data_IF_592193379213
#
_entry.id   IF_592193379213
#
_cell.length_a   1.000
_cell.length_b   1.000
_cell.length_c   1.000
_cell.angle_alpha   90.00
_cell.angle_beta   90.00
_cell.angle_gamma   90.00
#
_symmetry.space_group_name_H-M   'P 1'
#
loop_
_entity.id
_entity.type
_entity.pdbx_description
1 polymer ?
#
# COMPACT_ATOMS: atom_id res chain seq x y z
N UNK A 1 -15.42 -17.73 21.44
CA UNK A 1 -14.05 -18.11 20.57
C UNK A 1 -14.51 -18.00 19.28
N UNK A 2 -16.07 -17.47 18.57
CA UNK A 2 -16.58 -17.11 17.81
C UNK A 2 -16.20 -15.72 17.58
N UNK A 3 -16.37 -14.75 18.50
CA UNK A 3 -15.44 -13.39 18.48
C UNK A 3 -13.76 -13.17 18.07
N UNK A 4 -13.42 -14.15 18.64
CA UNK A 4 -11.84 -13.59 18.29
C UNK A 4 -11.52 -14.20 16.94
N UNK A 5 -12.33 -15.78 16.65
CA UNK A 5 -12.02 -15.94 15.49
C UNK A 5 -12.51 -14.67 14.09
N UNK A 6 -13.64 -13.79 14.26
CA UNK A 6 -14.50 -13.02 13.90
C UNK A 6 -13.51 -11.66 13.40
N UNK A 7 -12.36 -11.35 14.44
CA UNK A 7 -11.64 -10.16 14.61
C UNK A 7 -10.60 -10.95 14.40
N UNK A 8 -10.02 -11.78 14.15
CA UNK A 8 -8.89 -12.44 13.61
C UNK A 8 -9.01 -12.04 11.74
N UNK A 9 -10.03 -13.17 11.35
CA UNK A 9 -10.83 -12.51 10.26
C UNK A 9 -10.58 -10.96 9.75
N UNK A 10 -11.21 -10.25 10.46
CA UNK A 10 -10.71 -8.87 9.71
C UNK A 10 -9.88 -7.92 10.26
N UNK A 11 -8.91 -8.61 11.44
CA UNK A 11 -7.79 -7.53 11.36
C UNK A 11 -6.80 -8.33 10.14
N UNK A 12 -6.93 -9.87 9.69
CA UNK A 12 -5.94 -10.22 8.92
C UNK A 12 -6.58 -9.43 7.12
N UNK A 13 -7.92 -8.95 7.15
CA UNK A 13 -8.13 -8.15 5.94
C UNK A 13 -7.93 -6.88 5.88
N UNK A 14 -7.77 -5.89 7.28
CA UNK A 14 -7.75 -5.08 6.97
C UNK A 14 -5.95 -4.97 7.17
N UNK A 15 -5.37 -5.56 7.65
CA UNK A 15 -3.69 -6.07 7.35
C UNK A 15 -3.12 -6.38 6.21
N UNK A 16 -3.96 -6.93 5.43
CA UNK A 16 -3.83 -7.33 3.95
C UNK A 16 -3.64 -5.72 3.32
N UNK A 17 -4.79 -5.19 3.73
CA UNK A 17 -4.59 -3.60 2.68
C UNK A 17 -3.37 -3.43 3.22
N UNK A 18 -2.86 -2.93 4.56
CA UNK A 18 -1.99 -2.48 5.02
C UNK A 18 -0.20 -2.94 4.15
N UNK A 19 -0.89 -4.40 4.38
CA UNK A 19 0.66 -5.22 3.50
C UNK A 19 1.02 -4.61 2.26
N UNK A 20 -0.17 -4.21 1.00
CA UNK A 20 -0.28 -4.05 0.32
C UNK A 20 0.45 -2.89 -0.21
N UNK A 21 -0.06 -1.62 0.36
CA UNK A 21 0.15 -0.39 0.37
C UNK A 21 2.26 -0.58 0.99
N UNK A 22 1.84 -1.16 1.94
CA UNK A 22 3.64 -1.06 2.82
C UNK A 22 4.50 -1.98 1.50
N UNK A 23 3.54 -3.37 0.56
CA UNK A 23 4.74 -3.82 -0.59
C UNK A 23 5.38 -2.30 -1.11
N UNK A 24 4.33 -1.68 -1.63
CA UNK A 24 4.25 -0.29 -2.50
C UNK A 24 5.43 0.52 -1.76
N UNK A 25 5.74 1.04 -0.72
CA UNK A 25 6.58 1.69 -0.17
C UNK A 25 7.80 1.19 -0.04
N UNK A 26 8.02 -0.43 0.09
CA UNK A 26 9.56 -0.98 0.53
C UNK A 26 10.00 -1.33 -1.53
N UNK A 27 8.92 -1.44 -2.04
CA UNK A 27 9.68 -1.75 -4.00
C UNK A 27 10.11 -0.35 -3.87
N UNK A 28 10.07 1.01 -4.06
CA UNK A 28 10.60 2.17 -4.26
C UNK A 28 11.39 2.68 -3.38
N UNK A 29 11.19 2.16 -2.15
CA UNK A 29 12.70 2.56 -1.54
C UNK A 29 13.87 1.75 -1.99
N UNK A 30 13.15 0.18 -2.28
CA UNK A 30 14.46 -0.66 -2.43
C UNK A 30 15.20 0.31 -4.02
N UNK A 31 14.03 0.35 -4.83
CA UNK A 31 14.61 0.87 -6.42
C UNK A 31 15.41 2.41 -6.02
N UNK A 32 15.18 3.42 -5.15
CA UNK A 32 15.67 4.96 -4.83
C UNK A 32 16.45 5.01 -3.53
N UNK A 33 16.29 4.39 -3.01
CA UNK A 33 16.75 4.87 -1.51
C UNK A 33 16.01 5.97 -0.63
N UNK A 34 14.65 6.27 -1.49
CA UNK A 34 13.83 7.11 -0.75
C UNK A 34 12.29 6.68 -0.59
N UNK A 35 11.73 7.25 0.24
CA UNK A 35 10.28 7.45 1.18
C UNK A 35 10.02 7.84 -0.40
N UNK A 36 8.66 7.45 -0.45
CA UNK A 36 7.63 8.19 -1.20
C UNK A 36 6.47 8.15 -0.26
N UNK A 37 5.78 9.56 0.22
CA UNK A 37 5.27 9.54 1.07
C UNK A 37 3.56 10.00 0.61
N UNK A 38 3.93 10.24 -0.91
CA UNK A 38 3.01 9.97 -1.59
C UNK A 38 1.78 8.41 -1.86
N UNK A 39 2.66 7.42 -1.14
CA UNK A 39 2.32 6.15 -1.71
C UNK A 39 0.73 5.87 -1.52
N UNK A 40 0.01 6.26 0.21
CA UNK A 40 -0.96 6.69 0.32
C UNK A 40 -1.77 7.09 -0.81
N UNK A 41 -1.97 8.34 -0.91
CA UNK A 41 -2.75 8.97 -2.06
C UNK A 41 -3.07 8.06 -3.34
N UNK A 42 -1.93 7.07 -3.65
CA UNK A 42 -2.29 6.15 -4.94
C UNK A 42 -3.56 5.36 -4.54
N UNK A 43 -4.02 4.68 -3.00
CA UNK A 43 -5.08 4.22 -2.30
C UNK A 43 -6.40 5.47 -3.05
N UNK A 44 -6.19 6.46 -2.71
CA UNK A 44 -7.31 7.45 -2.23
C UNK A 44 -7.35 7.37 -4.12
N UNK A 45 -6.57 8.08 -4.80
CA UNK A 45 -6.68 8.11 -5.90
C UNK A 45 -7.21 7.26 -7.31
N UNK A 46 -6.89 5.66 -7.01
CA UNK A 46 -7.90 4.69 -7.45
C UNK A 46 -9.25 4.41 -7.03
N UNK A 47 -8.98 4.68 -5.27
CA UNK A 47 -10.87 4.58 -4.95
C UNK A 47 -11.91 5.54 -5.79
N UNK A 48 -11.63 6.54 -6.04
CA UNK A 48 -11.93 8.23 -6.94
C UNK A 48 -12.03 7.36 -8.33
N UNK A 49 -11.06 6.87 -8.53
CA UNK A 49 -11.05 6.66 -10.03
C UNK A 49 -12.12 5.44 -9.91
N UNK A 50 -12.75 4.43 -9.23
CA UNK A 50 -13.55 4.00 -8.81
C UNK A 50 -14.76 4.34 -9.34
N UNK A 51 -14.93 5.40 -8.29
CA UNK A 51 -16.09 6.26 -8.16
C UNK A 51 -16.38 7.25 -9.53
N UNK A 52 -15.48 7.29 -10.07
CA UNK A 52 -15.66 7.77 -11.79
C UNK A 52 -16.34 7.03 -12.90
N UNK A 53 -15.57 5.90 -12.59
CA UNK A 53 -15.82 4.75 -13.59
C UNK A 53 -17.35 4.33 -13.27
N UNK A 54 -17.73 3.65 -12.17
CA UNK A 54 -18.52 2.95 -11.89
C UNK A 54 -19.65 3.46 -11.14
N UNK A 55 -19.66 4.46 -10.77
CA UNK A 55 -20.59 5.79 -10.24
C UNK A 55 -21.15 6.57 -11.45
N UNK A 56 -20.24 7.19 -11.54
CA UNK A 56 -20.34 8.96 -12.20
C UNK A 56 -20.84 8.35 -13.71
N UNK A 57 -19.70 7.47 -14.65
CA UNK A 57 -20.28 7.07 -15.91
C UNK A 57 -21.19 5.82 -15.69
N UNK A 58 -21.19 5.01 -15.04
CA UNK A 58 -21.97 3.96 -15.09
C UNK A 58 -22.12 2.47 -15.01
N UNK A 59 -20.62 2.61 -15.39
CA UNK A 59 -19.55 1.81 -16.33
C UNK A 59 -19.77 0.09 -15.18
N UNK A 60 -19.74 -0.93 -16.36
CA UNK A 60 -20.02 -2.25 -15.68
C UNK A 60 -18.52 -2.28 -14.25
N UNK A 61 -18.62 -3.09 -12.98
CA UNK A 61 -17.75 -2.61 -12.63
C UNK A 61 -16.41 -3.39 -12.43
N UNK A 62 -16.21 -4.78 -13.52
CA UNK A 62 -15.18 -5.20 -14.23
C UNK A 62 -14.50 -4.10 -14.85
N UNK A 63 -15.01 -3.45 -15.74
CA UNK A 63 -14.87 -2.76 -16.36
C UNK A 63 -13.98 -0.81 -15.85
N UNK A 64 -14.85 -0.83 -14.85
CA UNK A 64 -14.25 0.61 -14.30
C UNK A 64 -12.90 -0.21 -12.77
N UNK A 65 -12.83 -1.39 -12.89
CA UNK A 65 -12.15 -2.02 -12.13
C UNK A 65 -11.04 -1.68 -13.18
N UNK A 66 -10.48 -2.12 -14.37
CA UNK A 66 -9.08 -2.34 -15.35
C UNK A 66 -9.02 -1.37 -15.73
N UNK A 67 -10.20 -0.02 -15.65
CA UNK A 67 -9.46 1.34 -16.42
C UNK A 67 -9.30 2.15 -15.03
N UNK A 68 -9.41 1.70 -13.90
CA UNK A 68 -8.82 2.51 -12.39
C UNK A 68 -7.20 1.80 -12.62
N UNK A 69 -7.10 0.92 -12.76
CA UNK A 69 -5.69 0.02 -13.13
C UNK A 69 -5.42 0.64 -13.46
N UNK A 70 -5.42 0.79 -15.28
CA UNK A 70 -4.64 0.95 -15.75
C UNK A 70 -4.22 2.86 -16.08
N UNK A 71 -5.02 3.46 -15.12
CA UNK A 71 -5.56 5.01 -14.64
C UNK A 71 -3.97 5.21 -13.70
N UNK A 72 -3.78 4.08 -12.86
CA UNK A 72 -2.97 3.95 -11.71
C UNK A 72 -1.05 3.68 -12.44
N UNK A 73 -1.43 2.62 -13.27
CA UNK A 73 -0.29 2.74 -14.23
C UNK A 73 0.09 4.23 -14.87
N UNK A 74 -0.56 4.43 -15.26
CA UNK A 74 -0.25 5.85 -16.04
C UNK A 74 0.19 6.80 -14.64
N UNK A 75 -0.56 6.73 -13.83
CA UNK A 75 -0.30 7.52 -12.71
C UNK A 75 1.21 7.79 -12.31
N UNK A 76 1.16 6.53 -11.65
CA UNK A 76 2.40 5.94 -11.60
C UNK A 76 3.85 6.39 -12.24
N UNK A 77 3.72 6.66 -13.87
CA UNK A 77 4.68 6.79 -14.85
C UNK A 77 4.63 8.32 -14.56
N UNK A 78 3.07 8.94 -14.74
CA UNK A 78 3.31 10.27 -14.30
C UNK A 78 4.23 10.93 -13.36
N UNK A 79 3.78 10.31 -12.29
CA UNK A 79 4.66 10.49 -10.79
C UNK A 79 6.03 10.27 -11.10
N UNK A 80 6.60 9.27 -11.41
CA UNK A 80 8.20 9.03 -11.88
C UNK A 80 8.78 9.99 -12.47
N UNK A 81 8.02 10.48 -14.01
CA UNK A 81 8.44 11.63 -14.67
C UNK A 81 8.29 12.95 -14.19
N UNK A 82 7.30 13.43 -13.52
CA UNK A 82 7.16 14.50 -12.83
C UNK A 82 7.37 14.87 -11.69
N UNK A 83 8.00 13.66 -10.71
CA UNK A 83 8.50 14.52 -9.30
C UNK A 83 9.77 13.49 -9.50
N UNK A 84 10.12 12.22 -9.45
CA UNK A 84 11.29 11.69 -9.29
C UNK A 84 12.52 11.96 -10.17
N UNK A 85 12.03 11.66 -11.50
CA UNK A 85 12.72 11.99 -12.70
C UNK A 85 13.77 13.27 -12.80
N UNK A 86 12.98 14.24 -12.30
CA UNK A 86 14.35 15.66 -12.74
C UNK A 86 14.82 15.23 -10.75
N UNK A 87 14.67 14.97 -9.91
CA UNK A 87 15.22 15.27 -8.82
C UNK A 87 16.11 14.19 -8.76
N UNK A 88 16.58 13.34 -9.19
CA UNK A 88 17.00 11.87 -9.07
C UNK A 88 18.53 11.51 -8.85
N UNK A 89 19.29 13.24 -9.27
CA UNK A 89 20.76 13.48 -9.14
C UNK A 89 20.63 13.89 -7.84
N UNK A 90 19.97 14.34 -7.44
CA UNK A 90 19.52 15.64 -5.54
C UNK A 90 19.75 14.44 -4.25
N UNK A 91 20.19 15.15 -3.74
CA UNK A 91 19.91 14.47 -2.35
C UNK A 91 19.08 13.84 -2.21
N UNK A 92 18.15 13.29 -0.95
CA UNK A 92 17.38 12.50 -0.84
C UNK A 92 16.24 13.28 0.32
N UNK A 93 16.43 14.32 0.88
CA UNK A 93 15.72 15.92 0.84
C UNK A 93 14.75 16.29 0.05
N UNK A 94 15.46 16.81 -1.30
CA UNK A 94 14.61 17.22 -2.29
C UNK A 94 13.83 16.36 -2.75
N UNK A 95 13.91 15.22 -2.83
CA UNK A 95 13.15 14.05 -3.40
C UNK A 95 12.09 13.70 -2.10
N UNK A 96 11.80 13.61 -0.75
CA UNK A 96 11.11 13.17 -0.11
C UNK A 96 9.55 14.79 0.20
N UNK A 97 10.56 16.21 -0.03
CA UNK A 97 9.87 17.50 -0.05
C UNK A 97 8.71 17.13 -1.02
N UNK A 98 9.34 16.30 -1.94
CA UNK A 98 8.51 16.28 -3.67
C UNK A 98 7.50 15.57 -3.54
N UNK A 99 7.79 14.78 -2.82
CA UNK A 99 7.04 13.19 -2.81
C UNK A 99 5.46 13.85 -1.78
N UNK A 100 6.05 14.85 -0.54
CA UNK A 100 4.82 15.24 0.25
C UNK A 100 4.24 16.38 -0.53
N UNK A 101 4.93 16.97 -1.32
CA UNK A 101 4.55 18.22 -2.16
C UNK A 101 2.76 17.95 -3.36
N UNK A 102 3.80 16.46 -3.58
CA UNK A 102 2.56 15.76 -4.55
C UNK A 102 1.91 14.91 -3.88
N UNK A 103 1.90 14.61 -2.63
CA UNK A 103 0.87 14.01 -1.81
C UNK A 103 -0.53 14.66 -1.36
N UNK A 104 0.32 16.22 -0.85
CA UNK A 104 -0.78 17.56 -0.70
C UNK A 104 -1.63 17.94 -2.23
N UNK A 105 -0.92 17.97 -3.21
CA UNK A 105 -1.26 18.23 -4.77
C UNK A 105 -2.55 17.39 -4.96
N UNK A 106 -2.06 15.76 -4.89
CA UNK A 106 -3.24 14.94 -4.92
C UNK A 106 -4.83 15.14 -4.45
N UNK A 107 -4.39 14.80 -3.14
CA UNK A 107 -5.49 15.42 -1.80
C UNK A 107 -6.58 16.63 -2.61
N UNK A 108 -5.61 17.79 -2.22
CA UNK A 108 -6.38 19.04 -2.46
C UNK A 108 -7.02 18.73 -4.26
N UNK A 109 -5.99 18.65 -5.13
CA UNK A 109 -7.03 18.32 -6.46
C UNK A 109 -8.43 17.37 -6.62
N UNK A 110 -8.04 16.36 -5.77
CA UNK A 110 -9.16 15.26 -5.28
C UNK A 110 -10.62 16.59 -4.92
N UNK A 111 -9.97 16.70 -3.60
CA UNK A 111 -10.91 18.03 -2.70
C UNK A 111 -11.71 18.86 -3.82
N UNK A 112 -11.16 19.68 -4.59
CA UNK A 112 -11.85 20.59 -5.66
C UNK A 112 -12.56 20.11 -6.63
N UNK A 113 -12.24 18.57 -6.78
CA UNK A 113 -13.10 17.70 -8.20
C UNK A 113 -14.34 17.37 -7.48
N UNK A 114 -14.14 16.62 -5.72
CA UNK A 114 -15.41 15.83 -5.43
C UNK A 114 -15.92 16.62 -3.48
N UNK A 115 -15.18 17.67 -3.27
CA UNK A 115 -15.64 18.21 -2.24
C UNK A 115 -15.32 17.39 -0.99
N UNK A 116 -15.33 17.78 0.28
CA UNK A 116 -14.91 17.17 1.45
C UNK A 116 -15.84 15.80 1.57
N UNK A 117 -17.34 15.71 0.93
CA UNK A 117 -17.94 14.45 1.82
C UNK A 117 -17.57 13.11 0.89
N UNK A 118 -17.34 11.90 2.07
CA UNK A 118 -17.37 10.72 1.58
C UNK A 118 -18.07 10.27 0.69
N UNK A 119 -17.70 9.45 -0.46
CA UNK A 119 -18.51 9.12 -1.37
C UNK A 119 -18.42 7.71 -1.19
N UNK A 120 -19.67 7.25 -1.50
CA UNK A 120 -19.67 5.07 -1.39
C UNK A 120 -19.24 4.94 -2.56
N UNK A 121 -18.86 3.51 -2.45
CA UNK A 121 -18.88 2.07 -3.53
C UNK A 121 -19.04 1.31 -2.83
N UNK A 122 -19.72 0.66 -4.36
CA UNK A 122 -20.79 -0.67 -3.60
C UNK A 122 -19.72 -1.79 -3.70
N UNK A 123 -20.06 -2.71 -2.80
CA UNK A 123 -19.18 -3.65 -2.97
C UNK A 123 -19.52 -4.39 -4.46
N UNK A 124 -18.23 -5.71 -4.24
CA UNK A 124 -17.90 -6.34 -5.31
C UNK A 124 -19.01 -7.55 -5.51
N UNK A 125 -19.54 -7.95 -4.24
CA UNK A 125 -20.54 -9.01 -3.75
C UNK A 125 -22.29 -8.54 -4.00
N UNK A 126 -23.30 -9.00 -4.36
CA UNK A 126 -24.38 -8.13 -3.68
C UNK A 126 -24.57 -8.95 -2.67
N UNK A 127 -24.09 -10.29 -1.97
CA UNK A 127 -24.55 -11.09 -1.19
C UNK A 127 -23.30 -10.51 0.44
N UNK A 128 -23.99 -10.09 1.39
CA UNK A 128 -23.20 -9.43 2.41
C UNK A 128 -21.93 -10.18 3.40
N UNK A 129 -22.07 -11.88 2.87
CA UNK A 129 -20.98 -12.22 3.55
C UNK A 129 -21.55 -13.83 3.79
N UNK A 130 -21.14 -14.72 4.27
CA UNK A 130 -20.70 -16.29 4.28
C UNK A 130 -21.01 -16.61 5.82
N UNK A 131 -22.26 -17.15 6.49
CA UNK A 131 -22.16 -17.90 6.90
C UNK A 131 -21.37 -19.29 7.93
N UNK A 132 -20.20 -19.30 8.51
CA UNK A 132 -19.95 -20.38 8.21
C UNK A 132 -20.16 -21.01 10.30
N UNK A 133 -21.37 -21.35 10.28
CA UNK A 133 -21.83 -21.47 11.77
C UNK A 133 -21.99 -20.21 12.47
N UNK A 134 -21.42 -20.26 13.89
CA UNK A 134 -21.32 -18.93 14.82
C UNK A 134 -20.98 -17.90 14.24
N UNK A 135 -20.19 -17.47 13.05
CA UNK A 135 -18.90 -17.00 12.45
C UNK A 135 -19.54 -16.35 11.33
N UNK A 136 -19.69 -15.25 11.06
CA UNK A 136 -20.29 -14.40 9.47
C UNK A 136 -18.90 -14.38 8.85
N UNK A 137 -18.63 -14.15 7.84
CA UNK A 137 -17.49 -13.45 7.05
C UNK A 137 -18.07 -12.66 6.06
N UNK A 138 -17.52 -11.98 6.35
CA UNK A 138 -17.69 -10.43 4.96
C UNK A 138 -17.81 -11.06 4.18
N UNK A 139 -18.34 -10.62 2.83
CA UNK A 139 -17.28 -11.28 1.38
C UNK A 139 -16.38 -10.07 1.34
N UNK A 140 -16.88 -9.08 1.57
CA UNK A 140 -15.25 -7.99 1.19
C UNK A 140 -14.26 -8.09 1.87
N UNK A 141 -14.12 -8.85 2.79
CA UNK A 141 -12.58 -8.73 3.94
C UNK A 141 -12.09 -10.26 3.05
N UNK A 142 -12.94 -11.26 2.75
CA UNK A 142 -12.72 -12.32 2.18
C UNK A 142 -12.41 -12.26 1.03
N UNK A 143 -12.67 -11.31 -0.31
CA UNK A 143 -11.86 -10.51 -1.06
C UNK A 143 -10.57 -10.25 -1.06
N UNK A 144 -10.32 -9.01 -0.07
CA UNK A 144 -9.20 -8.75 0.13
C UNK A 144 -8.11 -9.81 0.20
N UNK A 145 -8.55 -10.60 1.58
CA UNK A 145 -8.14 -11.65 1.47
C UNK A 145 -7.09 -12.56 0.20
N UNK A 146 -7.83 -12.76 -0.29
CA UNK A 146 -7.50 -13.84 -1.58
C UNK A 146 -7.07 -12.82 -2.43
N UNK A 147 -7.49 -11.55 -2.93
CA UNK A 147 -7.09 -11.28 -4.16
C UNK A 147 -5.33 -10.74 -2.98
N UNK A 148 -5.20 -10.54 -1.88
CA UNK A 148 -3.54 -10.36 -1.79
C UNK A 148 -2.79 -11.54 -1.14
N UNK A 149 -3.33 -12.51 -1.14
CA UNK A 149 -2.32 -13.38 -1.12
C UNK A 149 -1.95 -14.24 -2.77
N UNK A 150 -2.99 -13.76 -3.45
CA UNK A 150 -2.49 -13.84 -5.18
C UNK A 150 -1.90 -12.85 -5.46
N UNK A 151 -1.41 -11.64 -4.91
CA UNK A 151 -0.81 -10.71 -5.52
C UNK A 151 0.59 -10.84 -4.71
N UNK A 152 0.45 -11.47 -3.17
CA UNK A 152 1.86 -11.85 -2.84
C UNK A 152 2.55 -13.11 -3.19
N UNK A 153 1.65 -13.50 -3.88
CA UNK A 153 2.38 -14.70 -4.67
C UNK A 153 3.07 -14.65 -5.94
N UNK A 154 2.06 -13.72 -6.90
CA UNK A 154 2.33 -13.83 -7.93
C UNK A 154 3.58 -12.31 -7.33
N UNK A 155 3.78 -11.49 -6.45
CA UNK A 155 5.05 -10.76 -6.20
C UNK A 155 6.32 -11.61 -6.37
N UNK A 156 6.16 -12.91 -5.56
CA UNK A 156 7.13 -13.66 -4.96
C UNK A 156 7.71 -14.46 -6.69
N UNK A 157 6.63 -15.02 -7.17
CA UNK A 157 6.47 -15.42 -8.84
C UNK A 157 7.54 -14.30 -9.65
N UNK A 158 7.18 -13.21 -9.68
CA UNK A 158 7.36 -12.03 -10.84
C UNK A 158 9.17 -11.96 -10.22
N UNK A 159 9.14 -11.53 -9.38
CA UNK A 159 10.46 -10.95 -8.73
C UNK A 159 11.67 -12.38 -8.61
N UNK A 160 11.21 -13.71 -8.40
CA UNK A 160 12.31 -14.82 -8.80
C UNK A 160 12.47 -15.63 -9.90
N UNK A 161 11.61 -15.22 -11.15
CA UNK A 161 10.77 -15.77 -11.69
C UNK A 161 10.94 -15.43 -13.08
N UNK A 162 10.49 -14.02 -12.95
CA UNK A 162 11.01 -13.63 -14.79
C UNK A 162 12.10 -12.65 -14.65
N UNK A 163 12.37 -12.62 -16.30
CA UNK A 163 13.81 -11.58 -16.66
C UNK A 163 13.18 -9.84 -15.66
N UNK A 164 11.87 -9.39 -16.04
CA UNK A 164 12.00 -7.94 -15.34
C UNK A 164 12.22 -8.27 -13.71
N UNK A 165 11.89 -9.11 -13.28
CA UNK A 165 12.03 -9.14 -11.64
C UNK A 165 13.37 -9.07 -11.49
N UNK A 166 14.22 -9.65 -12.12
CA UNK A 166 15.53 -9.87 -11.83
C UNK A 166 16.02 -8.48 -12.19
N UNK A 167 16.12 -7.76 -13.57
CA UNK A 167 16.34 -6.53 -13.46
C UNK A 167 15.97 -5.57 -12.19
N UNK A 168 15.36 -5.67 -11.80
CA UNK A 168 14.69 -4.39 -10.80
C UNK A 168 14.96 -5.08 -9.50
N UNK A 169 15.35 -6.65 -9.47
CA UNK A 169 16.26 -6.69 -8.06
C UNK A 169 17.93 -5.97 -8.02
N UNK A 170 18.47 -6.13 -9.52
CA UNK A 170 19.87 -6.07 -9.99
C UNK A 170 19.63 -4.52 -9.43
N UNK A 171 18.71 -3.77 -10.25
CA UNK A 171 18.82 -2.14 -9.89
C UNK A 171 18.65 -1.89 -8.69
N UNK A 172 18.66 -2.73 -7.36
CA UNK A 172 17.87 -2.10 -6.54
C UNK A 172 19.01 -2.29 -5.53
N UNK A 173 20.03 -3.54 -6.15
CA UNK A 173 21.30 -3.59 -5.33
C UNK A 173 22.59 -2.90 -5.84
N UNK A 174 22.56 -3.05 -6.95
CA UNK A 174 23.89 -1.19 -7.53
C UNK A 174 23.22 -1.21 -8.71
N UNK A 175 22.82 0.32 -8.54
CA UNK A 175 22.37 0.62 -9.90
C UNK A 175 23.89 0.67 -10.56
N UNK A 176 25.12 1.17 -10.55
CA UNK A 176 26.15 1.39 -11.14
C UNK A 176 26.35 0.25 -11.78
N UNK A 177 26.90 -0.76 -11.23
CA UNK A 177 26.26 -2.37 -11.81
C UNK A 177 25.77 -2.49 -12.53
N UNK A 178 24.60 -2.38 -12.42
CA UNK A 178 23.50 -3.01 -13.06
C UNK A 178 23.44 -1.88 -14.83
N UNK A 179 23.80 -0.77 -14.21
CA UNK A 179 24.09 0.00 -15.58
C UNK A 179 25.40 -0.69 -16.70
N UNK A 180 26.45 -1.00 -16.12
CA UNK A 180 27.61 -1.51 -16.92
C UNK A 180 26.79 -2.95 -17.31
N UNK A 181 25.88 -3.88 -16.72
CA UNK A 181 25.23 -5.02 -17.38
C UNK A 181 24.58 -4.48 -18.65
N UNK A 182 24.17 -3.27 -18.86
CA UNK A 182 23.27 -2.82 -19.88
C UNK A 182 22.13 -2.82 -19.61
N UNK A 183 21.43 -2.76 -18.28
CA UNK A 183 20.27 -2.62 -17.64
C UNK A 183 20.09 -1.34 -17.43
N UNK A 184 18.98 -0.74 -17.84
CA UNK A 184 18.35 0.54 -17.75
C UNK A 184 17.47 0.90 -17.10
N UNK A 185 18.31 1.55 -15.86
CA UNK A 185 18.28 1.91 -14.74
C UNK A 185 16.87 2.84 -14.41
N UNK A 186 16.75 3.77 -15.32
CA UNK A 186 15.71 4.65 -15.53
C UNK A 186 14.24 4.12 -15.80
N UNK A 187 14.87 3.03 -16.38
CA UNK A 187 13.46 2.27 -17.08
C UNK A 187 12.81 1.60 -15.89
N UNK A 188 13.89 0.90 -15.40
CA UNK A 188 13.38 -0.44 -13.90
C UNK A 188 12.91 0.90 -13.24
N UNK A 189 13.29 1.81 -12.58
CA UNK A 189 12.85 3.07 -11.33
C UNK A 189 11.37 3.20 -11.93
N UNK A 190 11.03 3.54 -13.11
CA UNK A 190 9.74 4.23 -13.48
C UNK A 190 8.69 2.77 -13.62
N UNK A 191 9.36 1.31 -13.94
CA UNK A 191 8.40 0.25 -13.78
C UNK A 191 7.84 0.04 -12.10
N UNK A 192 8.72 0.57 -11.32
CA UNK A 192 8.83 -0.02 -9.94
C UNK A 192 7.86 1.55 -9.68
N UNK A 193 7.56 2.60 -10.02
CA UNK A 193 6.46 3.36 -9.70
C UNK A 193 5.32 2.94 -10.26
N UNK A 194 5.21 2.49 -11.23
CA UNK A 194 3.78 2.17 -12.07
C UNK A 194 3.63 1.06 -11.19
N UNK A 195 4.32 0.16 -10.70
CA UNK A 195 3.88 -0.92 -10.30
C UNK A 195 3.36 -0.77 -8.65
N UNK A 196 3.97 -0.03 -7.74
CA UNK A 196 3.96 0.09 -6.79
C UNK A 196 2.60 1.19 -7.06
N UNK A 197 2.40 2.40 -7.43
CA UNK A 197 0.81 2.57 -7.89
C UNK A 197 0.03 2.04 -8.07
N UNK A 198 0.00 0.86 -8.56
CA UNK A 198 -0.70 -0.26 -8.92
C UNK A 198 -1.24 -0.83 -8.10
N UNK A 199 -0.18 -1.40 -7.00
CA UNK A 199 -0.55 -2.22 -6.18
C UNK A 199 -1.40 -1.24 -4.67
N UNK A 200 -0.48 0.04 -4.70
CA UNK A 200 -1.12 0.98 -3.66
C UNK A 200 -2.73 0.96 -4.08
N UNK A 201 -3.24 1.36 -5.34
CA UNK A 201 -4.36 1.52 -5.84
C UNK A 201 -5.06 0.12 -5.86
N UNK A 202 -4.87 -1.10 -6.20
CA UNK A 202 -5.79 -2.05 -5.61
C UNK A 202 -5.86 -1.92 -3.93
N UNK A 203 -5.23 -1.78 -3.31
CA UNK A 203 -5.63 -1.88 -2.12
C UNK A 203 -6.73 -0.69 -1.40
N UNK A 204 -6.60 0.62 -1.92
CA UNK A 204 -6.92 1.91 -2.19
C UNK A 204 -8.98 0.86 -2.87
N UNK A 205 -8.66 0.42 -3.66
CA UNK A 205 -10.39 0.19 -4.33
C UNK A 205 -11.06 -1.21 -3.60
N UNK A 206 -9.91 -1.91 -2.98
CA UNK A 206 -10.60 -3.13 -2.43
C UNK A 206 -10.79 -3.08 -1.02
N UNK A 207 -10.43 -1.76 0.04
CA UNK A 207 -11.03 -1.27 1.57
C UNK A 207 -12.18 -0.34 1.04
N UNK A 208 -12.04 0.62 -0.22
CA UNK A 208 -13.17 1.30 -0.45
C UNK A 208 -14.62 1.15 -0.13
N UNK A 209 -14.71 0.03 -0.08
CA UNK A 209 -16.63 -0.25 0.42
C UNK A 209 -16.63 -0.49 1.82
N UNK A 210 -15.50 -0.56 2.46
CA UNK A 210 -15.48 -1.11 3.54
C UNK A 210 -15.52 0.59 4.62
N UNK A 211 -14.37 1.32 4.25
CA UNK A 211 -14.00 2.45 4.76
C UNK A 211 -14.89 4.03 4.34
N UNK A 212 -15.15 3.75 2.98
CA UNK A 212 -15.83 4.80 2.38
C UNK A 212 -14.48 5.31 1.63
N UNK A 213 -14.84 5.57 0.69
CA UNK A 213 -14.12 7.01 -0.31
C UNK A 213 -14.27 8.46 0.09
N UNK A 214 -12.84 8.72 0.77
CA UNK A 214 -12.78 9.74 1.00
C UNK A 214 -11.05 10.54 0.91
N UNK A 215 -11.18 11.71 0.88
CA UNK A 215 -9.77 12.27 0.92
C UNK A 215 -8.71 11.63 2.08
N UNK A 216 -9.06 11.57 3.31
CA UNK A 216 -8.54 11.44 4.37
C UNK A 216 -8.01 9.77 4.52
N UNK A 217 -8.71 9.12 3.62
CA UNK A 217 -8.41 7.68 3.19
C UNK A 217 -6.60 7.13 3.41
N UNK A 218 -6.55 8.31 1.95
CA UNK A 218 -4.91 8.02 1.42
C UNK A 218 -4.10 7.88 2.42
N UNK A 219 -3.99 9.19 3.66
CA UNK A 219 -2.85 9.54 4.39
C UNK A 219 -3.28 8.67 5.65
N UNK A 220 -4.08 8.27 5.48
CA UNK A 220 -4.60 7.12 6.87
C UNK A 220 -3.99 6.19 6.81
N UNK A 221 -4.13 5.56 5.83
CA UNK A 221 -3.82 4.57 5.36
C UNK A 221 -1.92 4.04 4.81
N UNK A 222 -1.94 5.45 4.55
CA UNK A 222 -0.17 5.35 4.35
C UNK A 222 0.22 5.12 5.63
N UNK A 223 0.57 5.90 7.03
CA UNK A 223 0.55 6.18 7.51
C UNK A 223 0.67 4.85 8.69
N UNK A 224 -0.14 3.88 8.42
CA UNK A 224 -0.50 2.44 9.25
C UNK A 224 0.48 1.58 8.01
N UNK A 225 0.44 1.69 6.63
CA UNK A 225 1.53 1.35 6.14
C UNK A 225 2.82 1.17 6.26
N UNK A 226 3.17 2.91 6.33
CA UNK A 226 4.20 2.60 6.74
C UNK A 226 4.62 2.35 8.33
N UNK A 227 3.90 2.35 8.82
CA UNK A 227 3.94 1.69 10.40
C UNK A 227 4.45 0.21 10.61
N UNK A 228 3.92 -0.37 9.86
CA UNK A 228 3.99 -1.89 8.91
C UNK A 228 5.19 -2.25 8.19
N UNK A 229 5.67 -0.95 7.19
CA UNK A 229 6.89 -1.56 6.75
C UNK A 229 8.22 -1.11 8.00
N UNK A 230 8.02 -0.42 8.88
CA UNK A 230 8.94 -0.22 10.23
C UNK A 230 8.68 -1.56 11.13
N UNK A 231 7.66 -1.95 11.41
CA UNK A 231 7.64 -3.27 12.35
C UNK A 231 7.93 -4.49 11.65
N UNK A 232 7.75 -4.32 10.37
CA UNK A 232 8.26 -5.42 9.46
C UNK A 232 9.69 -5.21 9.31
N UNK A 233 10.49 -4.43 9.29
CA UNK A 233 11.82 -4.03 8.67
C UNK A 233 11.54 -3.79 7.25
N UNK A 234 12.64 -2.18 7.37
CA UNK A 234 12.29 -1.63 6.37
C UNK A 234 12.82 -1.77 5.48
N UNK A 235 12.49 -1.79 3.88
CA UNK A 235 13.11 -2.47 2.85
C UNK A 235 13.13 -4.18 2.86
N UNK A 236 12.33 -4.55 3.64
CA UNK A 236 12.06 -6.17 3.76
C UNK A 236 10.59 -6.20 3.09
N UNK A 237 10.43 -7.13 1.88
CA UNK A 237 9.57 -7.56 1.03
C UNK A 237 8.50 -8.60 2.00
N UNK A 238 9.16 -9.76 2.75
CA UNK A 238 8.39 -10.59 3.70
C UNK A 238 8.32 -9.86 4.74
N UNK A 239 9.12 -8.48 5.56
CA UNK A 239 8.59 -7.93 6.44
C UNK A 239 7.45 -6.79 6.51
N UNK A 240 6.92 -6.60 5.34
CA UNK A 240 6.44 -5.29 5.13
C UNK A 240 4.68 -5.97 4.44
N UNK A 241 4.96 -7.45 4.53
CA UNK A 241 3.24 -8.60 4.39
C UNK A 241 3.29 -8.88 5.96
N UNK A 242 4.60 -9.33 6.83
CA UNK A 242 4.29 -9.62 8.22
C UNK A 242 3.84 -8.88 8.83
N UNK A 243 4.40 -7.40 8.56
CA UNK A 243 3.63 -6.23 9.43
C UNK A 243 2.59 -5.68 9.14
N UNK A 244 2.56 -5.52 8.15
CA UNK A 244 1.00 -5.37 7.53
C UNK A 244 -0.01 -6.21 8.30
N UNK A 245 0.03 -8.05 7.90
CA UNK A 245 -1.04 -8.26 8.77
C UNK A 245 -1.28 -8.06 10.26
N UNK A 246 0.37 -8.20 11.39
CA UNK A 246 0.55 -7.54 12.44
C UNK A 246 -0.39 -6.94 12.82
N UNK A 247 0.11 -5.88 11.92
CA UNK A 247 -0.58 -4.22 12.54
C UNK A 247 -2.32 -3.81 12.69
N UNK A 248 -2.76 -5.13 11.60
CA UNK A 248 -4.18 -4.70 11.33
C UNK A 248 -4.50 -5.82 12.57
N UNK A 249 -4.04 -6.98 12.47
CA UNK A 249 -4.48 -8.02 13.56
C UNK A 249 -4.64 -6.98 15.46
N UNK A 250 -3.50 -6.64 15.48
CA UNK A 250 -3.10 -5.35 16.62
C UNK A 250 -4.37 -4.46 16.66
N UNK A 251 -4.65 -3.87 15.93
CA UNK A 251 -5.62 -2.72 15.58
C UNK A 251 -7.14 -2.96 15.34
N UNK A 252 -6.93 -4.23 15.33
CA UNK A 252 -8.66 -4.62 15.33
C UNK A 252 -8.84 -5.26 16.80
N UNK A 253 -8.24 -6.01 17.59
CA UNK A 253 -8.39 -6.38 18.79
C UNK A 253 -8.56 -5.43 20.21
N UNK A 254 -7.10 -4.40 19.57
CA UNK A 254 -7.18 -2.84 19.87
C UNK A 254 -8.78 -2.09 20.07
N UNK A 255 -9.20 -1.74 18.72
CA UNK A 255 -10.37 -1.21 18.75
C UNK A 255 -11.54 -2.44 19.29
N UNK A 256 -11.36 -3.45 19.42
CA UNK A 256 -12.84 -4.59 20.00
C UNK A 256 -12.49 -4.75 21.58
N UNK A 257 -11.71 -5.16 22.40
CA UNK A 257 -11.19 -4.84 23.79
C UNK A 257 -10.95 -3.66 24.68
N UNK A 258 -10.40 -2.57 23.81
CA UNK A 258 -9.97 -1.22 24.71
C UNK A 258 -10.93 -0.17 24.35
N UNK A 259 -10.96 0.27 22.98
CA UNK A 259 -11.63 1.28 22.36
C UNK A 259 -11.78 1.83 20.79
N UNK A 260 -12.98 1.76 20.38
CA UNK A 260 -12.82 2.21 19.10
C UNK A 260 -12.23 3.74 19.12
N UNK A 261 -12.38 4.70 19.39
CA UNK A 261 -11.69 5.99 19.38
C UNK A 261 -10.00 5.57 19.24
N UNK A 262 -9.37 5.12 20.01
CA UNK A 262 -8.36 4.93 20.08
C UNK A 262 -7.74 3.94 19.08
N UNK A 263 -8.43 3.21 17.96
CA UNK A 263 -8.18 2.35 17.23
C UNK A 263 -6.73 2.97 16.76
N UNK A 264 -6.84 4.09 16.10
CA UNK A 264 -5.13 4.57 15.72
C UNK A 264 -4.36 4.41 16.62
N UNK A 265 -4.57 4.89 17.75
CA UNK A 265 -3.38 5.06 18.56
C UNK A 265 -2.71 3.86 19.17
N UNK A 266 -2.95 2.67 18.32
CA UNK A 266 -2.94 1.32 19.08
C UNK A 266 -1.83 1.24 17.99
N UNK A 267 -1.84 1.56 17.12
CA UNK A 267 -1.03 1.12 15.34
C UNK A 267 0.00 2.12 16.01
N UNK A 268 -0.04 3.38 16.22
CA UNK A 268 1.10 4.01 16.55
C UNK A 268 1.93 3.92 18.00
N UNK A 269 1.51 3.32 18.59
CA UNK A 269 1.97 2.98 20.05
C UNK A 269 2.53 2.01 19.65
N UNK A 270 2.18 1.12 18.88
CA UNK A 270 3.18 -0.42 18.61
C UNK A 270 4.39 0.29 17.22
N UNK A 271 4.53 1.43 16.60
CA UNK A 271 5.15 1.77 15.85
C UNK A 271 6.32 2.20 16.94
N UNK A 272 6.00 2.89 17.73
CA UNK A 272 6.44 3.78 18.87
C UNK A 272 7.88 2.51 19.96
N UNK A 273 6.40 1.76 20.31
CA UNK A 273 7.78 0.29 21.02
C UNK A 273 8.54 -0.28 20.04
N UNK A 274 8.30 -0.59 18.48
CA UNK A 274 9.31 -1.09 18.01
C UNK A 274 10.50 -0.13 17.50
N UNK A 275 10.37 1.51 17.30
CA UNK A 275 11.28 2.28 17.52
C UNK A 275 12.19 2.45 18.33
N UNK A 276 11.30 1.82 20.05
CA UNK A 276 12.45 2.29 20.89
C UNK A 276 13.62 0.99 21.11
N UNK A 277 12.50 0.25 21.03
CA UNK A 277 13.61 -1.73 21.60
C UNK A 277 13.38 -2.41 20.51
N UNK A 278 13.73 -1.98 19.14
CA UNK A 278 14.13 -2.57 17.96
C UNK A 278 13.63 -2.22 16.59
N UNK A 279 14.68 -0.83 16.58
CA UNK A 279 14.45 0.19 15.14
C UNK A 279 14.67 -1.06 14.35
N UNK A 280 15.62 -1.74 14.03
CA UNK A 280 15.41 -2.81 12.74
C UNK A 280 13.95 -3.54 12.21
N UNK A 281 13.09 -3.49 12.94
CA UNK A 281 12.14 -4.13 12.49
C UNK A 281 12.68 -6.10 13.15
N UNK A 282 11.51 -6.97 12.74
CA UNK A 282 11.50 -8.04 12.39
C UNK A 282 12.22 -8.56 11.80
N UNK A 283 13.11 -8.08 10.83
CA UNK A 283 13.26 -8.85 9.45
C UNK A 283 14.55 -7.83 9.20
N UNK A 284 14.70 -6.85 9.85
CA UNK A 284 15.80 -5.67 9.40
C UNK A 284 17.34 -7.04 9.53
N UNK A 285 18.00 -6.13 8.64
CA UNK A 285 19.36 -6.56 8.85
C UNK A 285 19.79 -5.89 10.02
N UNK A 286 20.84 -7.18 11.07
CA UNK A 286 21.79 -6.28 11.81
C UNK A 286 22.71 -5.29 11.26
N UNK A 287 22.90 -3.90 11.06
CA UNK A 287 24.05 -2.92 10.61
C UNK A 287 25.12 -3.21 11.68
N UNK A 288 25.95 -4.07 11.47
CA UNK A 288 27.20 -3.91 11.69
C UNK A 288 28.04 -2.72 12.36
N UNK A 289 27.75 -2.69 13.45
CA UNK A 289 28.48 -1.21 13.52
C UNK A 289 29.74 -1.41 13.42
N UNK A 290 30.74 -0.77 11.98
CA UNK A 290 32.27 -0.85 12.28
C UNK A 290 32.34 0.53 13.18
N UNK A 291 33.17 -0.39 14.26
CA UNK A 291 33.71 0.43 15.40
C UNK A 291 35.04 0.83 14.50
#
# INVERSE_FOLDING_TARGET
>A
MDLVLQLLFTGIGIGAVYALVALGFVLIFRATNVVNFAQGEFSMVAAYLMVVFAVDLALPYWLSFLLALAGMAILGAVFNLGVYYPLRHRTYLPVIIATIGASILMANGVLALYGPQPQVLEGWFETPGIQLGPVYLDSQYLLIIVVTMILVAFNYWFFEKTMLGKKLQATSQDKEMASLLGISVSTMIMITFIYSAVLGGLAGILVAPILFVSIQMGSTIALKAFAATIIGGFGDVTGAIIGGLSLGIIETFGAAYISVPYKDAFAFLVLVMFLVFRPQGIFGERVAEKA
#
